data_IF_556390234052
#
_entry.id   IF_556390234052
#
_cell.length_a   1.000
_cell.length_b   1.000
_cell.length_c   1.000
_cell.angle_alpha   90.00
_cell.angle_beta   90.00
_cell.angle_gamma   90.00
#
_symmetry.space_group_name_H-M   'P 1'
#
loop_
_entity.id
_entity.type
_entity.pdbx_description
1 polymer ?
#
# COMPACT_ATOMS: atom_id res chain seq x y z
N UNK A 1 -47.54 10.49 9.22
CA UNK A 1 -47.21 9.15 9.02
C UNK A 1 -45.49 9.75 9.24
N UNK A 2 -44.05 9.09 9.76
CA UNK A 2 -44.47 7.67 10.56
C UNK A 2 -42.64 8.13 11.03
N UNK A 3 -42.88 8.17 12.67
CA UNK A 3 -41.52 7.65 13.60
C UNK A 3 -40.55 8.30 13.34
N UNK A 4 -39.44 8.82 14.00
CA UNK A 4 -39.08 8.95 15.61
C UNK A 4 -37.99 7.76 15.32
N UNK A 5 -36.84 8.94 15.83
CA UNK A 5 -35.85 7.96 16.92
C UNK A 5 -34.65 6.95 16.48
N UNK A 6 -33.69 7.38 16.06
CA UNK A 6 -32.74 6.73 16.27
C UNK A 6 -31.55 7.66 16.26
N UNK A 7 -30.97 8.07 17.90
CA UNK A 7 -29.92 8.42 18.58
C UNK A 7 -29.60 7.45 18.75
N UNK A 8 -28.20 7.06 17.97
CA UNK A 8 -27.11 6.16 18.14
C UNK A 8 -25.92 7.14 18.87
N UNK A 9 -26.40 7.01 20.10
CA UNK A 9 -24.99 7.38 21.22
C UNK A 9 -24.23 6.75 21.24
N UNK A 10 -23.35 6.75 20.22
CA UNK A 10 -22.10 6.46 20.37
C UNK A 10 -20.84 6.29 21.40
N UNK A 11 -21.21 6.48 22.89
CA UNK A 11 -20.10 6.97 23.81
C UNK A 11 -18.38 6.21 23.44
N UNK A 12 -18.01 6.85 22.66
CA UNK A 12 -16.33 6.58 22.99
C UNK A 12 -15.81 7.33 23.82
N UNK A 13 -15.98 6.87 24.60
CA UNK A 13 -15.37 7.22 25.72
C UNK A 13 -13.63 6.96 25.80
N UNK A 14 -13.20 8.21 26.20
CA UNK A 14 -11.46 7.89 26.51
C UNK A 14 -10.79 7.00 27.08
N UNK A 15 -9.50 6.15 26.46
CA UNK A 15 -8.59 5.91 27.33
C UNK A 15 -7.57 6.32 26.74
N UNK A 16 -6.86 7.65 26.47
CA UNK A 16 -5.51 7.90 26.41
C UNK A 16 -4.71 6.95 27.56
N UNK A 17 -4.44 6.01 26.74
CA UNK A 17 -2.78 5.14 28.11
C UNK A 17 -1.44 5.44 27.35
N UNK A 18 -0.89 6.64 28.06
CA UNK A 18 0.47 6.76 28.07
C UNK A 18 0.99 5.67 28.55
N UNK A 19 1.70 4.92 28.52
CA UNK A 19 2.53 4.01 29.21
C UNK A 19 4.26 4.31 29.00
N UNK A 20 4.03 5.18 29.41
CA UNK A 20 6.38 5.86 29.71
C UNK A 20 6.61 4.49 30.28
N UNK A 21 7.29 3.60 30.34
CA UNK A 21 8.31 3.11 31.24
C UNK A 21 9.63 2.99 30.68
N UNK A 22 10.21 4.32 31.55
CA UNK A 22 11.57 4.35 31.07
C UNK A 22 12.25 3.41 31.78
N UNK A 23 12.87 2.01 31.09
CA UNK A 23 14.40 1.57 31.34
C UNK A 23 15.64 2.17 31.11
N UNK A 24 16.28 2.85 32.08
CA UNK A 24 18.25 3.31 31.32
C UNK A 24 18.65 1.92 31.59
N UNK A 25 18.91 1.38 30.33
CA UNK A 25 20.24 1.15 29.85
C UNK A 25 20.19 1.72 28.27
N UNK A 26 21.63 2.75 28.68
CA UNK A 26 21.85 3.34 28.06
C UNK A 26 22.48 2.01 26.22
N UNK A 27 22.10 1.81 25.82
CA UNK A 27 23.02 1.59 24.28
C UNK A 27 22.39 2.44 23.28
N UNK A 28 23.19 3.21 22.60
CA UNK A 28 23.27 3.48 21.46
C UNK A 28 22.75 3.18 20.72
N UNK A 29 21.71 2.10 20.13
CA UNK A 29 21.81 1.90 18.96
C UNK A 29 21.14 2.83 17.81
N UNK A 30 21.62 3.48 17.43
CA UNK A 30 21.91 4.19 16.10
C UNK A 30 20.72 2.92 15.17
N UNK A 31 19.51 3.35 15.70
CA UNK A 31 18.35 2.64 14.27
C UNK A 31 18.52 3.85 13.18
N UNK A 32 19.49 3.70 12.52
CA UNK A 32 19.77 3.83 11.44
C UNK A 32 18.44 3.47 10.66
N UNK A 33 17.80 4.34 10.32
CA UNK A 33 16.59 3.71 9.48
C UNK A 33 17.19 3.44 8.33
N UNK A 34 17.52 2.00 8.44
CA UNK A 34 18.01 1.65 6.75
C UNK A 34 16.77 1.17 6.35
N UNK A 35 16.08 2.10 5.75
CA UNK A 35 15.36 1.70 5.10
C UNK A 35 15.90 0.73 3.40
N UNK A 36 15.24 -0.14 3.91
CA UNK A 36 15.39 -1.30 3.76
C UNK A 36 15.09 -0.86 2.02
N UNK A 37 16.04 -0.49 1.13
CA UNK A 37 16.20 -0.51 -0.43
C UNK A 37 15.28 -1.55 -0.41
N UNK A 38 13.80 -1.48 -1.01
CA UNK A 38 13.09 -2.60 -1.35
C UNK A 38 13.64 -2.82 -2.66
N UNK A 39 14.02 -4.06 -3.25
CA UNK A 39 14.77 -4.47 -4.18
C UNK A 39 13.88 -4.61 -5.20
N UNK A 40 13.26 -4.00 -5.95
CA UNK A 40 12.21 -4.93 -6.87
C UNK A 40 12.96 -5.06 -8.10
N UNK A 41 12.49 -6.55 -8.27
CA UNK A 41 12.89 -7.64 -9.58
C UNK A 41 11.66 -7.98 -10.22
N UNK A 42 12.22 -7.24 -11.78
CA UNK A 42 11.37 -7.67 -12.91
C UNK A 42 10.67 -9.25 -12.53
N UNK A 43 9.19 -9.43 -13.14
CA UNK A 43 8.36 -10.73 -13.05
C UNK A 43 7.47 -10.65 -14.08
N UNK A 44 6.97 -11.88 -14.39
CA UNK A 44 6.39 -11.41 -15.56
C UNK A 44 4.83 -11.29 -14.61
N UNK A 45 4.00 -10.51 -15.93
CA UNK A 45 2.39 -10.28 -15.22
C UNK A 45 1.57 -11.46 -14.82
N UNK A 46 2.04 -12.48 -15.44
CA UNK A 46 1.45 -14.00 -15.13
C UNK A 46 1.80 -14.65 -13.42
N UNK A 47 2.88 -14.22 -13.45
CA UNK A 47 3.36 -14.81 -11.69
C UNK A 47 3.01 -13.40 -11.07
N UNK A 48 2.23 -12.58 -10.86
CA UNK A 48 1.73 -11.82 -10.31
C UNK A 48 0.40 -12.33 -9.49
N UNK A 49 -0.01 -12.22 -8.12
CA UNK A 49 -1.21 -12.89 -7.43
C UNK A 49 -2.33 -12.19 -7.95
N UNK A 50 -3.35 -13.37 -8.22
CA UNK A 50 -4.96 -12.79 -8.82
C UNK A 50 -5.10 -11.82 -8.38
N UNK A 51 -4.89 -11.26 -7.20
CA UNK A 51 -5.88 -10.00 -6.76
C UNK A 51 -4.72 -8.78 -7.06
N UNK A 52 -3.91 -9.20 -7.46
CA UNK A 52 -3.36 -7.65 -8.33
C UNK A 52 -3.69 -7.79 -9.40
N UNK A 53 -3.42 -8.98 -10.28
CA UNK A 53 -4.00 -8.76 -11.88
C UNK A 53 -5.73 -8.36 -11.72
N UNK A 54 -6.43 -8.73 -11.06
CA UNK A 54 -7.79 -8.01 -10.92
C UNK A 54 -7.81 -6.27 -10.76
N UNK A 55 -6.70 -6.43 -9.44
CA UNK A 55 -7.33 -4.64 -9.51
C UNK A 55 -6.74 -4.05 -10.14
N UNK A 56 -5.45 -4.44 -10.73
CA UNK A 56 -5.26 -3.58 -12.34
C UNK A 56 -6.49 -4.00 -13.56
N UNK A 57 -7.17 -4.95 -14.15
CA UNK A 57 -8.14 -5.18 -14.83
C UNK A 57 -9.38 -4.70 -14.28
N UNK A 58 -9.91 -4.09 -13.38
CA UNK A 58 -10.60 -3.17 -12.84
C UNK A 58 -10.48 -1.58 -12.46
N UNK A 59 -9.38 -1.37 -12.03
CA UNK A 59 -8.88 -0.22 -12.02
C UNK A 59 -7.92 0.41 -12.87
N UNK A 60 -7.47 -0.16 -14.15
CA UNK A 60 -6.52 0.13 -15.19
C UNK A 60 -6.83 -0.71 -16.70
N UNK A 61 -8.03 -1.08 -16.42
CA UNK A 61 -8.89 -1.32 -18.13
C UNK A 61 -8.28 -1.12 -19.50
N UNK A 62 -8.07 0.69 -19.23
CA UNK A 62 -7.82 1.28 -20.14
C UNK A 62 -6.15 0.78 -20.17
N UNK A 63 -5.40 0.89 -19.57
CA UNK A 63 -3.65 0.73 -19.46
C UNK A 63 -3.22 -0.57 -19.73
N UNK A 64 -2.14 -0.28 -20.88
CA UNK A 64 -1.43 -1.79 -21.24
C UNK A 64 -0.30 -1.88 -20.08
N UNK A 65 -0.38 -3.09 -19.69
CA UNK A 65 0.90 -3.32 -18.74
C UNK A 65 1.56 -3.57 -18.88
N UNK A 66 3.11 -2.73 -19.17
CA UNK A 66 4.31 -2.89 -19.57
C UNK A 66 5.48 -3.89 -18.75
N UNK A 67 5.56 -3.14 -17.13
CA UNK A 67 5.95 -4.16 -16.44
C UNK A 67 5.58 -4.26 -14.95
N UNK A 68 6.08 -5.53 -14.63
CA UNK A 68 5.58 -6.13 -13.22
C UNK A 68 6.91 -6.27 -12.48
N UNK A 69 6.98 -5.97 -11.03
CA UNK A 69 8.26 -6.16 -10.46
C UNK A 69 7.54 -6.77 -9.01
N UNK A 70 8.56 -7.13 -8.06
CA UNK A 70 8.03 -7.95 -7.05
C UNK A 70 9.71 -7.53 -5.99
N UNK A 71 8.82 -6.87 -5.33
CA UNK A 71 9.76 -6.25 -4.01
C UNK A 71 10.28 -6.98 -2.76
N UNK A 72 11.33 -7.51 -2.34
CA UNK A 72 11.64 -8.47 -1.34
C UNK A 72 10.74 -8.29 -0.09
N UNK A 73 10.40 -6.96 -0.16
CA UNK A 73 9.21 -7.35 1.02
C UNK A 73 7.79 -7.86 0.95
N UNK A 74 7.69 -8.38 -0.18
CA UNK A 74 6.43 -8.81 -0.80
C UNK A 74 5.52 -7.51 -1.51
N UNK A 75 5.68 -6.50 -1.78
CA UNK A 75 5.04 -5.11 -2.65
C UNK A 75 5.35 -5.83 -4.14
N UNK A 76 4.14 -4.95 -4.42
CA UNK A 76 4.61 -5.03 -6.00
C UNK A 76 4.29 -3.94 -6.56
N UNK A 77 5.20 -3.62 -7.77
CA UNK A 77 5.51 -2.16 -8.19
C UNK A 77 4.70 -2.92 -9.97
N UNK A 78 3.69 -2.25 -10.90
CA UNK A 78 3.15 -2.39 -11.93
C UNK A 78 3.73 -1.13 -12.53
N UNK A 79 4.03 -1.18 -13.76
CA UNK A 79 4.48 -0.07 -14.79
C UNK A 79 3.32 -0.12 -15.83
N UNK A 80 2.65 0.48 -15.93
CA UNK A 80 0.97 0.71 -16.55
C UNK A 80 1.48 1.76 -17.82
N UNK A 81 1.07 2.01 -19.26
CA UNK A 81 1.15 2.63 -19.96
C UNK A 81 -0.27 2.94 -21.07
N UNK A 82 -0.43 4.39 -20.84
CA UNK A 82 -1.99 4.98 -21.50
C UNK A 82 -1.28 5.80 -22.26
N UNK A 83 -2.21 6.47 -23.23
CA UNK A 83 -1.90 7.46 -24.43
C UNK A 83 -1.20 8.72 -24.01
N UNK A 84 -1.96 9.50 -22.67
CA UNK A 84 -1.27 10.63 -21.52
C UNK A 84 0.08 10.21 -21.12
N UNK A 85 0.35 9.10 -20.74
CA UNK A 85 1.91 8.70 -20.29
C UNK A 85 1.98 7.27 -19.55
N UNK A 86 3.34 7.34 -18.80
CA UNK A 86 3.16 6.25 -17.93
C UNK A 86 2.97 6.14 -16.30
N UNK A 87 2.46 5.45 -15.88
CA UNK A 87 2.20 5.25 -14.28
C UNK A 87 2.65 4.17 -13.50
N UNK A 88 3.32 4.23 -12.34
CA UNK A 88 3.75 3.50 -11.66
C UNK A 88 2.68 3.09 -10.34
N UNK A 89 2.25 1.75 -10.02
CA UNK A 89 1.20 1.41 -9.10
C UNK A 89 2.06 0.43 -8.56
N UNK A 90 1.75 0.38 -6.88
CA UNK A 90 1.92 0.08 -6.44
C UNK A 90 1.12 -0.40 -5.39
N UNK A 91 1.37 -2.14 -4.75
CA UNK A 91 0.37 -3.23 -4.30
C UNK A 91 1.00 -3.79 -2.93
N UNK A 92 0.42 -3.94 -2.02
CA UNK A 92 1.16 -4.89 -1.10
C UNK A 92 1.11 -6.03 -1.28
N UNK A 93 1.54 -7.13 -0.35
CA UNK A 93 1.39 -8.32 -0.26
C UNK A 93 0.33 -8.77 -0.48
N UNK A 94 -1.11 -8.17 -0.15
CA UNK A 94 -2.21 -8.78 0.00
C UNK A 94 -2.89 -8.16 -1.02
N UNK A 95 -2.29 -7.78 -1.95
CA UNK A 95 -2.85 -7.57 -3.49
C UNK A 95 -3.83 -5.92 -3.32
N UNK A 96 -3.79 -5.50 -1.95
CA UNK A 96 -4.59 -4.23 -1.99
C UNK A 96 -3.62 -3.04 -2.43
N UNK A 97 -4.17 -1.83 -2.80
CA UNK A 97 -3.43 -0.32 -3.53
C UNK A 97 -2.76 0.32 -2.48
N UNK A 98 -1.50 0.69 -2.86
CA UNK A 98 -0.88 0.97 -1.77
C UNK A 98 -0.51 2.65 -1.97
N UNK A 99 -0.26 2.91 -3.52
CA UNK A 99 -0.07 3.81 -4.03
C UNK A 99 0.38 3.94 -5.59
N UNK A 100 -0.10 4.90 -6.21
CA UNK A 100 0.24 5.58 -7.79
C UNK A 100 0.93 7.14 -8.29
N UNK A 101 2.01 6.13 -8.70
CA UNK A 101 3.10 7.94 -9.40
C UNK A 101 3.02 8.16 -10.41
N UNK A 102 2.69 9.46 -11.09
CA UNK A 102 3.01 9.40 -12.80
C UNK A 102 4.15 9.41 -12.86
N UNK A 103 4.51 8.57 -13.73
CA UNK A 103 5.97 8.71 -14.35
C UNK A 103 6.17 9.39 -15.47
N UNK A 104 6.55 11.03 -15.65
CA UNK A 104 7.07 11.82 -16.03
C UNK A 104 7.77 11.41 -17.07
N UNK A 105 7.46 11.96 -18.36
CA UNK A 105 8.09 11.23 -19.77
C UNK A 105 9.21 12.00 -20.03
#
# INVERSE_FOLDING_TARGET
MKRILLVSAVALMCSMSISNSVSAANIISETSLVQEDVKYAEVKAEELPTAVQTAIAESYSDYALLKSFIGNDGSYMITLSNPEGNIAVYFNAEGEFVKQEDLAV
#
